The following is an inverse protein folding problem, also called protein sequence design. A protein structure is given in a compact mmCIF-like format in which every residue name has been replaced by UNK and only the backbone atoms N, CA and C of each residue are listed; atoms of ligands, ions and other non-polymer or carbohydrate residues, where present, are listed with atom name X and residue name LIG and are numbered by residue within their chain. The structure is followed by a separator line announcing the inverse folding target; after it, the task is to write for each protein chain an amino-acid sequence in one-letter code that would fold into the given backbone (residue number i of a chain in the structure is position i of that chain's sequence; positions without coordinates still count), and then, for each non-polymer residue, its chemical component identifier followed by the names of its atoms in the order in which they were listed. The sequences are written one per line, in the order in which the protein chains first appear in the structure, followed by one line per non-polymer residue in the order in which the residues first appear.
data_IF_205967072474
#
_entry.id   IF_205967072474
#
_cell.length_a   1.000
_cell.length_b   1.000
_cell.length_c   1.000
_cell.angle_alpha   90.00
_cell.angle_beta   90.00
_cell.angle_gamma   90.00
#
_symmetry.space_group_name_H-M   'P 1'
#
loop_
_entity.id
_entity.type
_entity.pdbx_description
1 polymer ?
#
# COMPACT_ATOMS: atom_id res chain seq x y z
N UNK A 1 -12.03 -1.73 0.58
CA UNK A 1 -12.70 -2.37 1.21
C UNK A 1 -14.02 -1.45 2.25
N UNK A 2 -15.21 -0.99 1.22
CA UNK A 2 -16.60 -0.33 2.43
C UNK A 2 -16.90 -1.41 3.44
N UNK A 3 -17.04 -1.22 4.79
CA UNK A 3 -17.79 -1.83 5.81
C UNK A 3 -18.89 -1.63 5.65
N UNK A 4 -19.91 -2.47 5.08
CA UNK A 4 -21.14 -2.75 4.77
C UNK A 4 -21.91 -2.22 6.44
N UNK A 5 -21.30 -2.36 7.61
CA UNK A 5 -21.97 -2.00 8.82
C UNK A 5 -21.59 -0.57 8.98
N UNK A 6 -21.59 0.29 8.45
CA UNK A 6 -21.32 1.79 8.26
C UNK A 6 -22.32 3.00 8.70
N UNK A 7 -23.03 2.10 9.68
CA UNK A 7 -23.65 3.63 10.26
C UNK A 7 -23.65 3.14 11.81
N UNK A 8 -22.58 4.61 12.24
CA UNK A 8 -21.77 4.53 13.68
C UNK A 8 -21.28 5.73 13.43
N UNK A 9 -20.68 5.66 14.94
CA UNK A 9 -19.46 7.33 14.82
C UNK A 9 -18.37 6.50 14.65
N UNK A 10 -17.47 7.58 13.49
CA UNK A 10 -16.54 8.07 12.38
C UNK A 10 -15.50 7.10 12.53
N UNK A 11 -15.32 6.90 14.01
CA UNK A 11 -14.29 5.82 14.26
C UNK A 11 -14.54 4.57 13.72
N UNK A 12 -15.98 4.32 13.96
CA UNK A 12 -16.14 2.49 12.93
C UNK A 12 -16.11 2.62 11.77
N UNK A 13 -16.02 3.34 10.69
CA UNK A 13 -16.12 3.90 9.24
C UNK A 13 -14.86 3.65 9.01
N UNK A 14 -14.52 2.95 7.81
CA UNK A 14 -13.29 3.05 7.01
C UNK A 14 -13.43 2.16 6.24
N UNK A 15 -12.31 2.23 5.39
CA UNK A 15 -12.52 1.86 3.82
C UNK A 15 -10.89 1.60 3.49
N UNK A 16 -10.62 1.23 2.66
CA UNK A 16 -9.12 0.60 2.55
C UNK A 16 -8.70 -0.42 1.34
N UNK A 17 -7.66 -0.25 0.51
CA UNK A 17 -6.79 -1.23 -0.81
C UNK A 17 -6.09 -2.33 0.27
N UNK A 18 -6.04 -3.55 -0.29
CA UNK A 18 -5.43 -4.75 0.11
C UNK A 18 -4.88 -5.24 -1.42
N UNK A 19 -3.36 -5.64 -1.24
CA UNK A 19 -2.54 -6.26 -1.46
C UNK A 19 -1.75 -7.14 -1.51
N UNK A 20 -2.17 -8.28 -2.13
CA UNK A 20 -0.65 -9.36 -1.94
C UNK A 20 0.54 -9.16 -3.03
N UNK A 21 1.92 -9.10 -1.89
CA UNK A 21 3.60 -9.33 -1.89
C UNK A 21 3.82 -10.15 -2.63
N UNK A 22 4.03 -10.06 -3.82
CA UNK A 22 4.63 -11.69 -4.74
C UNK A 22 5.81 -12.23 -3.34
N UNK A 23 5.59 -13.62 -3.77
CA UNK A 23 6.79 -14.57 -2.50
C UNK A 23 7.65 -14.32 -2.72
N UNK A 24 8.22 -13.77 -3.48
CA UNK A 24 10.17 -14.02 -4.16
C UNK A 24 10.71 -12.79 -3.42
N UNK A 25 9.86 -11.69 -2.85
CA UNK A 25 10.42 -10.18 -1.92
C UNK A 25 9.86 -10.04 -0.39
N UNK A 26 9.48 -11.07 0.08
CA UNK A 26 8.31 -11.23 1.54
C UNK A 26 9.58 -10.69 2.94
N UNK A 27 10.67 -11.19 2.51
CA UNK A 27 12.07 -10.74 3.81
C UNK A 27 12.57 -9.45 3.63
N UNK A 28 11.80 -8.43 4.11
CA UNK A 28 12.55 -6.86 4.50
C UNK A 28 13.77 -6.91 5.32
N UNK A 29 13.89 -7.75 5.96
CA UNK A 29 14.81 -7.45 6.34
C UNK A 29 16.45 -7.98 5.80
N UNK A 30 16.26 -9.48 5.38
CA UNK A 30 17.25 -9.49 4.05
C UNK A 30 17.25 -8.81 3.06
N UNK A 31 16.29 -8.09 2.39
CA UNK A 31 16.58 -7.04 0.99
C UNK A 31 16.96 -5.35 1.77
N UNK A 32 17.31 -5.35 3.37
CA UNK A 32 17.52 -5.07 3.99
C UNK A 32 16.71 -3.14 3.93
N UNK A 33 15.59 -3.42 3.63
CA UNK A 33 14.26 -2.62 3.87
C UNK A 33 14.26 -2.22 5.01
N UNK A 34 14.10 -1.05 5.21
CA UNK A 34 14.18 0.02 6.37
C UNK A 34 12.75 1.27 6.80
N UNK A 35 12.22 1.08 5.60
CA UNK A 35 11.47 2.53 5.65
C UNK A 35 10.40 1.75 5.28
N UNK A 36 9.13 2.43 5.26
CA UNK A 36 7.81 3.04 4.10
C UNK A 36 7.88 4.22 3.97
N UNK A 37 8.31 4.17 2.62
CA UNK A 37 8.00 5.96 1.76
C UNK A 37 6.61 5.85 1.26
N UNK A 38 5.80 7.11 1.72
CA UNK A 38 4.34 7.14 1.04
C UNK A 38 4.30 8.83 0.49
N UNK A 39 4.12 9.31 -0.44
CA UNK A 39 3.70 10.54 -0.87
C UNK A 39 1.86 10.75 -0.86
N UNK A 40 1.79 11.49 0.19
CA UNK A 40 -0.18 11.86 0.09
C UNK A 40 -0.39 13.27 0.18
N UNK A 41 -1.19 13.53 -0.44
CA UNK A 41 -2.55 14.55 -0.45
C UNK A 41 -3.45 14.35 0.34
N UNK A 42 -3.97 15.10 1.35
CA UNK A 42 -5.41 15.35 1.99
C UNK A 42 -6.26 16.21 1.42
N UNK A 43 -7.67 16.20 0.68
CA UNK A 43 -8.27 17.01 0.58
C UNK A 43 -8.01 18.46 0.05
N UNK A 44 -6.84 18.31 -0.84
CA UNK A 44 -5.93 19.35 -2.18
C UNK A 44 -5.45 20.39 -1.25
N UNK A 45 -4.89 19.63 -0.03
CA UNK A 45 -3.64 20.41 0.82
C UNK A 45 -4.86 20.75 1.77
N UNK A 46 -6.07 20.88 2.28
CA UNK A 46 -6.93 21.05 3.02
C UNK A 46 -7.06 20.34 3.90
N UNK A 47 -7.17 21.00 5.79
CA UNK A 47 -6.79 20.14 6.59
C UNK A 47 -7.99 19.07 7.33
N UNK A 48 -7.98 17.78 7.19
CA UNK A 48 -9.31 17.42 8.14
C UNK A 48 -9.25 17.71 9.56
N UNK A 49 -10.78 18.27 9.92
CA UNK A 49 -10.88 18.25 11.28
C UNK A 49 -10.76 17.49 12.16
N UNK A 50 -10.75 16.09 11.98
CA UNK A 50 -11.42 15.38 13.16
C UNK A 50 -10.21 14.35 13.20
N UNK A 51 -10.14 14.81 14.65
CA UNK A 51 -8.97 14.02 15.71
C UNK A 51 -8.97 12.50 15.23
N UNK A 52 -9.84 12.02 15.03
CA UNK A 52 -9.64 10.32 14.62
C UNK A 52 -9.37 10.09 13.69
N UNK A 53 -9.44 10.52 12.81
CA UNK A 53 -9.31 10.78 11.20
C UNK A 53 -7.64 10.20 11.16
N UNK A 54 -7.38 8.70 10.44
CA UNK A 54 -6.18 8.50 10.47
C UNK A 54 -6.18 7.43 8.81
N UNK A 55 -4.95 7.49 8.73
CA UNK A 55 -4.11 6.63 7.82
C UNK A 55 -3.33 5.09 8.12
N UNK A 56 -3.96 3.94 8.33
CA UNK A 56 -3.58 2.70 8.58
C UNK A 56 -2.71 1.73 7.65
N UNK A 57 -1.40 1.67 8.52
CA UNK A 57 -0.54 0.62 7.07
C UNK A 57 -0.32 -0.60 7.40
N UNK A 58 -1.09 -1.75 7.07
CA UNK A 58 -0.57 -3.26 7.76
C UNK A 58 0.12 -3.85 7.07
N UNK A 59 1.65 -4.48 7.39
CA UNK A 59 2.34 -5.42 6.78
C UNK A 59 2.61 -6.42 7.20
N UNK A 60 1.98 -7.69 6.82
CA UNK A 60 2.61 -8.93 7.23
C UNK A 60 1.98 -10.49 6.58
N UNK A 61 1.47 -10.98 7.69
CA UNK A 61 0.57 -11.94 6.70
C UNK A 61 -1.03 -11.54 7.24
N UNK A 62 -1.78 -11.87 6.47
CA UNK A 62 -3.16 -10.61 6.63
C UNK A 62 -4.28 -11.47 6.12
N UNK A 63 -5.13 -11.81 6.88
CA UNK A 63 -6.58 -12.55 6.27
C UNK A 63 -7.10 -12.14 5.20
N UNK A 64 -7.07 -12.93 3.99
CA UNK A 64 -8.30 -12.78 2.75
C UNK A 64 -9.41 -12.27 2.77
N UNK A 65 -10.07 -12.90 3.94
CA UNK A 65 -11.73 -13.07 4.38
C UNK A 65 -11.75 -11.21 4.07
N UNK A 66 -12.33 -11.07 3.42
CA UNK A 66 -13.71 -9.73 2.83
C UNK A 66 -14.52 -9.79 3.02
N UNK A 67 -15.22 -10.63 2.53
CA UNK A 67 -16.86 -10.78 2.77
C UNK A 67 -17.26 -11.83 4.39
N UNK A 68 -17.98 -11.17 4.79
CA UNK A 68 -18.52 -12.12 6.24
C UNK A 68 -20.09 -13.02 6.06
N UNK A 69 -19.78 -13.88 5.84
CA UNK A 69 -20.82 -14.94 5.44
C UNK A 69 -22.12 -14.91 6.38
N UNK A 70 -22.25 -13.77 7.27
CA UNK A 70 -23.60 -13.64 8.02
C UNK A 70 -23.63 -12.43 7.03
N UNK A 71 -23.35 -11.47 6.34
CA UNK A 71 -23.52 -10.47 5.55
C UNK A 71 -23.93 -11.20 3.86
N UNK A 72 -23.16 -12.05 3.85
CA UNK A 72 -23.68 -12.95 2.12
C UNK A 72 -22.77 -14.31 2.51
N UNK A 73 -23.66 -15.53 2.18
CA UNK A 73 -23.71 -16.58 1.92
C UNK A 73 -22.07 -16.78 0.77
N UNK A 74 -21.49 -17.80 1.72
CA UNK A 74 -20.15 -18.61 0.29
C UNK A 74 -20.95 -19.11 -1.38
N UNK A 75 -20.99 -18.30 -2.22
CA UNK A 75 -21.36 -18.57 -3.25
C UNK A 75 -21.24 -20.10 -3.85
N UNK A 76 -22.50 -20.72 -3.87
CA UNK A 76 -22.77 -21.93 -4.07
C UNK A 76 -23.10 -22.82 -5.30
N UNK A 77 -22.03 -21.32 -6.13
CA UNK A 77 -22.20 -21.78 -7.66
C UNK A 77 -20.92 -22.04 -7.78
N UNK A 78 -19.51 -21.93 -6.75
CA UNK A 78 -18.81 -23.08 -6.81
C UNK A 78 -18.14 -23.60 -5.89
N UNK A 79 -18.92 -25.17 -5.28
CA UNK A 79 -18.85 -25.66 -4.21
C UNK A 79 -17.82 -26.22 -3.52
N UNK A 80 -16.85 -25.98 -4.46
CA UNK A 80 -15.05 -26.63 -4.51
C UNK A 80 -14.14 -25.31 -3.87
N UNK A 81 -14.80 -24.15 -3.48
CA UNK A 81 -14.00 -23.02 -2.44
C UNK A 81 -14.78 -22.72 -1.25
N UNK A 82 -13.96 -22.18 -0.56
CA UNK A 82 -14.02 -21.65 0.65
C UNK A 82 -14.53 -19.84 0.67
N UNK A 83 -14.12 -19.37 -0.58
CA UNK A 83 -13.97 -18.02 -0.32
C UNK A 83 -15.02 -17.13 -1.23
N UNK A 84 -14.82 -16.43 -1.93
CA UNK A 84 -16.23 -15.97 -3.04
C UNK A 84 -15.23 -15.50 -4.20
N UNK A 85 -15.44 -15.70 -5.13
CA UNK A 85 -15.06 -15.76 -6.37
C UNK A 85 -15.80 -15.58 -7.66
N UNK A 86 -15.87 -14.50 -8.33
CA UNK A 86 -16.44 -14.92 -9.97
C UNK A 86 -15.84 -16.34 -10.92
N UNK A 87 -14.81 -16.54 -10.77
CA UNK A 87 -14.86 -17.88 -11.22
C UNK A 87 -15.03 -19.29 -10.81
N UNK A 88 -16.45 -19.57 -10.92
CA UNK A 88 -17.57 -20.03 -10.58
C UNK A 88 -17.07 -21.84 -10.92
N UNK A 89 -16.45 -21.91 -11.94
CA UNK A 89 -16.08 -23.24 -12.60
C UNK A 89 -14.57 -23.68 -12.17
N UNK A 90 -13.44 -22.64 -11.62
CA UNK A 90 -12.49 -22.99 -11.05
C UNK A 90 -11.07 -23.19 -12.78
N UNK A 91 -11.62 -22.54 -13.64
CA UNK A 91 -10.94 -22.41 -14.72
C UNK A 91 -9.84 -21.22 -14.72
N UNK A 92 -9.63 -20.48 -14.02
CA UNK A 92 -8.40 -19.54 -13.88
C UNK A 92 -8.84 -18.87 -14.94
N UNK A 93 -10.02 -18.22 -15.41
CA UNK A 93 -10.11 -17.25 -16.42
C UNK A 93 -11.45 -16.51 -16.10
N UNK A 94 -11.51 -15.75 -16.35
CA UNK A 94 -12.94 -14.85 -16.46
C UNK A 94 -14.14 -15.39 -17.67
N UNK A 95 -15.00 -16.39 -17.56
CA UNK A 95 -15.93 -17.06 -18.56
C UNK A 95 -16.98 -15.99 -18.68
N UNK A 96 -17.55 -16.28 -20.01
CA UNK A 96 -19.06 -15.77 -19.69
C UNK A 96 -20.07 -15.93 -19.05
N UNK A 97 -20.81 -14.42 -18.25
CA UNK A 97 -21.61 -14.50 -17.09
C UNK A 97 -20.72 -14.95 -15.72
N UNK A 98 -19.67 -15.00 -15.99
CA UNK A 98 -18.81 -14.92 -14.71
C UNK A 98 -18.50 -13.79 -13.82
N UNK A 99 -18.83 -12.64 -14.71
CA UNK A 99 -18.25 -11.13 -14.59
C UNK A 99 -19.32 -10.60 -13.54
N UNK A 100 -19.08 -10.76 -12.29
CA UNK A 100 -20.45 -10.58 -11.45
C UNK A 100 -19.93 -9.72 -9.75
N UNK A 101 -18.29 -9.23 -10.37
CA UNK A 101 -17.58 -8.75 -9.05
C UNK A 101 -17.29 -10.08 -8.00
N UNK A 102 -16.59 -9.01 -6.92
CA UNK A 102 -15.86 -10.01 -5.68
C UNK A 102 -16.91 -11.55 -4.95
N UNK A 103 -18.08 -11.02 -4.99
CA UNK A 103 -18.94 -12.24 -4.35
C UNK A 103 -19.62 -13.34 -5.59
N UNK A 104 -19.00 -13.26 -6.39
CA UNK A 104 -19.27 -13.82 -8.05
C UNK A 104 -20.90 -14.14 -8.22
N UNK A 105 -21.98 -13.08 -7.36
CA UNK A 105 -23.19 -13.05 -7.51
C UNK A 105 -23.47 -12.08 -8.39
N UNK A 106 -24.88 -12.03 -9.04
CA UNK A 106 -25.55 -11.09 -9.92
C UNK A 106 -25.95 -10.27 -9.07
N UNK A 107 -26.42 -8.95 -9.11
CA UNK A 107 -27.02 -7.72 -8.31
C UNK A 107 -28.75 -8.51 -8.32
N UNK A 108 -29.34 -9.39 -8.83
CA UNK A 108 -30.46 -9.72 -9.03
C UNK A 108 -30.50 -10.93 -7.93
N UNK A 109 -29.51 -11.35 -6.80
CA UNK A 109 -29.29 -12.47 -6.57
C UNK A 109 -28.68 -11.90 -5.01
N UNK A 110 -28.03 -11.10 -4.95
CA UNK A 110 -27.11 -10.07 -3.81
C UNK A 110 -28.88 -9.37 -3.24
N UNK A 111 -29.95 -8.63 -4.11
CA UNK A 111 -30.94 -8.65 -3.32
C UNK A 111 -32.00 -9.16 -2.26
N UNK A 112 -31.04 -10.41 -2.54
CA UNK A 112 -32.13 -11.43 -1.57
C UNK A 112 -31.48 -11.51 -0.28
N UNK A 113 -30.23 -11.47 0.30
CA UNK A 113 -29.70 -11.20 1.45
C UNK A 113 -29.66 -9.91 2.28
N UNK A 114 -30.12 -8.53 1.61
CA UNK A 114 -29.89 -7.29 2.55
C UNK A 114 -31.61 -6.98 2.21
N UNK A 115 -31.61 -6.12 3.68
CA UNK A 115 -33.31 -5.42 4.00
C UNK A 115 -33.06 -4.28 2.71
N UNK A 116 -34.38 -3.83 2.33
CA UNK A 116 -35.06 -2.67 1.65
C UNK A 116 -34.42 -1.66 1.86
N UNK A 117 -34.37 -1.27 3.26
CA UNK A 117 -33.66 0.40 3.37
C UNK A 117 -32.14 0.28 2.87
N UNK A 118 -31.42 -0.91 3.11
CA UNK A 118 -30.11 -1.08 2.98
C UNK A 118 -29.87 -0.68 1.09
N UNK A 119 -30.74 -1.65 0.47
CA UNK A 119 -30.46 -1.68 -0.84
C UNK A 119 -30.97 -0.46 -1.64
N UNK A 120 -31.94 0.41 -0.87
CA UNK A 120 -32.43 1.64 -1.76
C UNK A 120 -30.95 2.50 -1.60
N UNK A 121 -30.25 2.68 -0.81
CA UNK A 121 -28.97 3.66 0.41
C UNK A 121 -27.77 3.28 -0.70
N UNK A 122 -28.01 1.95 -1.29
CA UNK A 122 -27.05 1.55 -2.55
C UNK A 122 -27.20 1.76 -3.90
N UNK A 123 -28.52 2.00 -3.90
CA UNK A 123 -28.68 2.29 -5.32
C UNK A 123 -29.17 0.65 -6.14
N UNK A 124 -29.58 -0.24 -5.27
CA UNK A 124 -29.52 -1.73 -5.95
C UNK A 124 -28.34 -2.16 -5.83
N UNK A 125 -27.18 -2.08 -5.75
CA UNK A 125 -25.84 -2.71 -5.65
C UNK A 125 -25.56 -2.61 -4.34
N UNK A 126 -25.94 -3.38 -3.69
CA UNK A 126 -25.71 -4.19 -1.91
C UNK A 126 -24.16 -4.52 -1.95
N UNK A 127 -23.67 -5.12 -2.43
CA UNK A 127 -22.30 -5.44 -2.34
C UNK A 127 -21.33 -4.25 -2.68
N UNK A 128 -21.81 -3.69 -3.67
CA UNK A 128 -20.68 -2.53 -3.69
C UNK A 128 -19.76 -2.49 -4.75
N UNK A 129 -19.55 -3.64 -5.74
CA UNK A 129 -18.88 -4.48 -6.94
C UNK A 129 -19.07 -3.81 -8.45
N UNK A 130 -20.62 -3.34 -8.24
CA UNK A 130 -20.74 -2.72 -9.85
C UNK A 130 -19.80 -1.64 -10.29
N UNK A 131 -18.58 -2.08 -9.95
CA UNK A 131 -17.42 -0.88 -10.76
C UNK A 131 -17.37 -1.35 -11.98
N UNK A 132 -17.51 -0.37 -12.75
CA UNK A 132 -16.67 -0.37 -14.42
C UNK A 132 -15.48 0.52 -14.45
N UNK A 133 -14.64 0.15 -14.96
CA UNK A 133 -13.76 0.49 -15.51
C UNK A 133 -13.86 1.56 -16.40
N UNK A 134 -13.19 2.98 -16.40
CA UNK A 134 -13.85 3.64 -17.35
C UNK A 134 -12.02 4.49 -17.66
N UNK A 135 -11.59 4.37 -18.55
CA UNK A 135 -10.33 5.46 -18.66
C UNK A 135 -10.68 7.03 -18.41
N UNK A 136 -10.00 7.39 -17.29
CA UNK A 136 -10.28 8.99 -16.79
C UNK A 136 -10.98 8.91 -16.10
N UNK A 137 -12.19 7.80 -15.50
CA UNK A 137 -12.92 8.61 -14.51
C UNK A 137 -12.45 8.52 -13.44
N UNK A 138 -13.12 9.03 -12.21
CA UNK A 138 -12.92 9.07 -11.07
C UNK A 138 -13.85 8.81 -10.21
N UNK A 139 -15.04 7.82 -11.05
CA UNK A 139 -16.09 7.27 -9.74
C UNK A 139 -15.65 5.99 -8.97
N UNK A 140 -15.45 6.00 -8.19
CA UNK A 140 -14.83 4.52 -7.71
C UNK A 140 -16.23 4.82 -6.52
N UNK A 141 -17.62 5.20 -6.76
CA UNK A 141 -19.02 4.36 -6.07
C UNK A 141 -18.88 2.60 -6.80
N UNK A 142 -19.08 1.72 -5.51
CA UNK A 142 -19.35 0.64 -6.01
C UNK A 142 -18.22 -0.12 -6.32
N UNK A 143 -16.66 0.25 -5.38
CA UNK A 143 -15.28 -0.42 -6.00
C UNK A 143 -15.24 -1.24 -5.16
N UNK A 144 -15.59 -2.34 -5.14
CA UNK A 144 -15.67 -3.23 -3.78
C UNK A 144 -15.13 -4.91 -4.79
N UNK A 145 -14.80 -4.87 -6.06
CA UNK A 145 -14.83 -5.40 -6.85
C UNK A 145 -15.11 -4.77 -8.35
N UNK A 146 -15.20 -5.72 -9.25
CA UNK A 146 -15.46 -4.89 -10.76
C UNK A 146 -16.29 -6.19 -11.66
N UNK A 147 -17.90 -5.57 -11.59
CA UNK A 147 -18.22 -6.03 -13.05
C UNK A 147 -18.43 -5.43 -13.87
N UNK A 148 -18.65 -6.45 -15.26
CA UNK A 148 -18.36 -5.79 -16.31
C UNK A 148 -16.41 -5.59 -16.71
N UNK A 149 -15.92 -5.94 -16.24
CA UNK A 149 -14.57 -5.24 -16.64
C UNK A 149 -14.26 -5.98 -17.64
N UNK A 150 -14.59 -7.27 -18.28
CA UNK A 150 -14.25 -8.13 -19.27
C UNK A 150 -14.92 -7.45 -20.72
N UNK A 151 -16.04 -6.55 -20.38
CA UNK A 151 -16.45 -5.44 -21.97
C UNK A 151 -14.81 -4.67 -22.61
N UNK A 152 -14.00 -4.13 -21.75
CA UNK A 152 -12.84 -3.59 -22.24
C UNK A 152 -11.44 -4.51 -22.54
N UNK A 153 -11.62 -4.10 -24.31
CA UNK A 153 -10.68 -5.46 -24.76
C UNK A 153 -9.44 -4.71 -24.51
N UNK A 154 -8.73 -3.62 -23.88
CA UNK A 154 -7.64 -3.03 -23.70
C UNK A 154 -7.06 -3.58 -22.64
N UNK A 155 -7.82 -4.04 -21.37
CA UNK A 155 -7.53 -4.19 -20.31
C UNK A 155 -7.11 -5.67 -19.74
N UNK A 156 -6.62 -6.48 -19.64
CA UNK A 156 -6.86 -7.77 -19.02
C UNK A 156 -7.88 -8.01 -18.15
N UNK A 157 -8.78 -9.34 -18.19
CA UNK A 157 -9.58 -9.50 -17.96
C UNK A 157 -9.16 -10.25 -16.87
N UNK A 158 -9.56 -9.98 -15.36
CA UNK A 158 -9.51 -9.93 -13.81
C UNK A 158 -10.67 -10.56 -13.28
N UNK A 159 -9.96 -11.61 -12.58
CA UNK A 159 -11.42 -12.49 -11.86
C UNK A 159 -11.03 -12.18 -10.35
N UNK A 160 -12.03 -11.05 -10.08
CA UNK A 160 -12.35 -11.08 -8.53
C UNK A 160 -12.33 -12.01 -7.76
N UNK A 161 -11.68 -11.73 -6.67
CA UNK A 161 -11.54 -13.15 -5.85
C UNK A 161 -11.05 -12.62 -4.35
N UNK A 162 -11.51 -13.23 -3.18
CA UNK A 162 -10.72 -13.36 -1.39
C UNK A 162 -9.78 -13.81 -1.87
N UNK A 163 -9.54 -14.53 -2.68
CA UNK A 163 -8.07 -15.92 -2.77
C UNK A 163 -6.78 -14.86 -3.72
N UNK A 164 -6.34 -13.56 -2.80
CA UNK A 164 -5.62 -13.11 -3.26
C UNK A 164 -4.09 -13.76 -4.24
N UNK A 165 -3.84 -14.32 -3.24
CA UNK A 165 -2.47 -15.09 -3.87
C UNK A 165 -2.75 -16.41 -4.77
N UNK A 166 -3.77 -16.80 -5.12
CA UNK A 166 -4.21 -17.20 -6.15
C UNK A 166 -3.55 -19.05 -5.58
N UNK A 167 -3.82 -19.42 -3.95
CA UNK A 167 -3.30 -20.93 -3.67
C UNK A 167 -4.31 -21.23 -3.75
N UNK A 168 -5.68 -20.96 -4.19
CA UNK A 168 -6.96 -22.24 -4.30
C UNK A 168 -7.43 -22.44 -2.69
N UNK A 169 -7.20 -21.38 -1.62
CA UNK A 169 -7.61 -21.62 -0.37
C UNK A 169 -7.88 -19.92 -0.05
N UNK A 170 -8.64 -19.89 1.08
CA UNK A 170 -8.72 -18.92 1.96
C UNK A 170 -7.78 -18.74 3.43
N UNK A 171 -6.78 -17.42 3.16
CA UNK A 171 -5.87 -17.81 4.40
C UNK A 171 -6.77 -16.86 5.09
N UNK A 172 -6.57 -17.61 6.64
CA UNK A 172 -7.51 -16.51 7.68
C UNK A 172 -6.55 -15.94 8.92
N UNK A 173 -4.89 -16.21 8.53
CA UNK A 173 -4.05 -15.88 9.74
C UNK A 173 -3.82 -14.01 9.52
N UNK A 174 -3.82 -13.64 10.92
CA UNK A 174 -3.39 -12.66 10.85
C UNK A 174 -2.10 -12.36 12.08
N UNK A 175 -1.45 -11.94 11.56
CA UNK A 175 0.36 -11.81 11.81
C UNK A 175 0.83 -10.76 11.34
N UNK A 176 0.17 -9.56 11.54
CA UNK A 176 1.20 -8.12 10.81
C UNK A 176 1.55 -7.11 12.06
N UNK A 177 2.44 -5.72 11.17
CA UNK A 177 2.58 -4.60 12.04
C UNK A 177 1.53 -3.95 11.14
N UNK A 178 1.31 -2.48 12.34
CA UNK A 178 0.22 -1.73 12.13
C UNK A 178 0.91 -0.78 12.42
N UNK A 179 1.15 0.19 11.40
CA UNK A 179 1.98 1.77 10.96
C UNK A 179 0.24 2.76 11.27
N UNK A 180 0.85 3.72 12.10
CA UNK A 180 -0.64 4.78 12.23
C UNK A 180 -0.36 5.83 11.85
N UNK A 181 -0.79 7.02 11.11
CA UNK A 181 -0.34 8.25 10.52
C UNK A 181 -1.98 9.24 10.65
N UNK A 182 -1.55 10.29 12.19
CA UNK A 182 -3.12 10.90 12.07
C UNK A 182 -2.95 12.18 10.64
N UNK A 183 -4.33 11.92 10.21
CA UNK A 183 -4.34 12.77 8.79
C UNK A 183 -5.28 14.40 9.51
N UNK A 184 -5.53 14.57 10.66
CA UNK A 184 -5.97 16.23 11.38
C UNK A 184 -4.95 17.20 10.53
N UNK A 185 -5.42 18.11 10.98
CA UNK A 185 -5.15 19.23 10.89
C UNK A 185 -3.73 19.46 11.63
N UNK A 186 -3.70 19.06 12.85
CA UNK A 186 -2.90 19.81 14.32
C UNK A 186 -1.60 18.62 13.66
N UNK A 187 -1.47 17.56 13.23
CA UNK A 187 -0.73 16.49 13.17
C UNK A 187 -0.40 15.59 12.05
N UNK A 188 -1.01 16.07 10.80
CA UNK A 188 -0.89 15.06 9.52
C UNK A 188 0.48 16.31 8.77
N UNK A 189 0.41 18.02 8.95
CA UNK A 189 1.60 18.94 8.80
C UNK A 189 2.90 19.12 9.73
N UNK A 190 2.60 18.21 10.61
CA UNK A 190 4.07 18.42 11.77
C UNK A 190 4.08 17.05 12.28
N UNK A 191 3.84 15.93 11.70
CA UNK A 191 4.47 14.73 12.19
C UNK A 191 6.14 14.53 11.95
N UNK A 192 6.74 13.59 13.04
CA UNK A 192 7.96 13.62 12.85
C UNK A 192 8.70 12.63 11.77
N UNK A 193 7.41 11.89 10.93
CA UNK A 193 7.92 11.09 9.54
C UNK A 193 7.59 11.74 8.69
N UNK A 194 7.66 13.27 8.43
CA UNK A 194 7.73 13.98 7.41
C UNK A 194 9.10 14.07 7.21
N UNK A 195 9.65 13.80 5.62
CA UNK A 195 10.95 14.35 5.51
C UNK A 195 11.12 14.96 4.12
N UNK A 196 9.77 14.96 3.59
CA UNK A 196 9.88 16.50 2.74
C UNK A 196 8.35 16.89 2.13
N UNK A 197 8.06 17.74 1.27
CA UNK A 197 7.02 18.51 0.43
C UNK A 197 6.31 19.26 1.56
N UNK A 198 5.38 19.89 1.47
CA UNK A 198 4.55 21.07 1.86
C UNK A 198 3.75 21.52 0.89
N UNK A 199 4.55 21.45 -0.32
CA UNK A 199 4.04 21.89 -1.56
C UNK A 199 2.36 21.70 -1.98
N UNK A 200 2.02 23.06 -2.17
CA UNK A 200 0.59 22.10 -3.06
C UNK A 200 -0.30 21.06 -2.03
N UNK A 201 0.31 21.14 -0.97
CA UNK A 201 -0.08 20.35 0.38
C UNK A 201 -0.29 19.16 0.33
N UNK A 202 1.04 18.50 -0.56
CA UNK A 202 1.75 16.98 -0.72
C UNK A 202 3.24 16.87 0.52
N UNK A 203 2.63 15.88 1.29
CA UNK A 203 3.87 15.88 1.93
C UNK A 203 4.52 14.38 1.72
N UNK A 204 6.00 13.97 1.93
CA UNK A 204 6.29 12.98 1.98
C UNK A 204 6.68 12.54 3.50
N UNK A 205 6.09 10.76 3.88
CA UNK A 205 5.78 10.57 4.78
C UNK A 205 7.46 8.97 4.82
N UNK A 206 8.30 9.05 5.48
CA UNK A 206 9.32 7.89 5.47
C UNK A 206 9.02 7.39 6.73
N UNK A 207 8.46 6.19 6.74
CA UNK A 207 8.10 5.55 8.37
C UNK A 207 8.87 4.32 8.49
N UNK A 208 9.59 4.25 9.66
CA UNK A 208 10.73 3.55 10.12
C UNK A 208 9.56 1.90 10.40
N UNK A 209 10.43 0.94 9.72
CA UNK A 209 9.65 0.11 10.02
C UNK A 209 10.05 -0.70 11.25
N UNK A 210 10.36 0.30 11.94
CA UNK A 210 10.63 -0.27 13.74
C UNK A 210 10.06 0.55 14.11
N UNK A 211 8.98 1.05 14.01
CA UNK A 211 7.98 2.53 14.42
C UNK A 211 6.80 2.13 14.09
N UNK A 212 6.21 0.95 14.38
CA UNK A 212 4.85 -0.22 14.45
C UNK A 212 3.97 0.63 16.04
N UNK A 213 2.84 1.10 15.28
CA UNK A 213 1.79 1.29 16.65
C UNK A 213 1.59 0.24 17.50
N UNK A 214 0.95 -1.01 16.77
CA UNK A 214 0.97 -2.36 17.49
C UNK A 214 1.13 -3.54 16.65
N UNK A 215 1.44 -4.35 17.19
CA UNK A 215 1.45 -5.92 16.52
C UNK A 215 0.02 -6.56 16.58
N UNK A 216 -0.99 -7.05 15.77
CA UNK A 216 -1.45 -8.25 15.63
C UNK A 216 -1.31 -9.50 15.70
N UNK A 217 -1.60 -10.29 16.20
CA UNK A 217 -1.30 -11.61 15.88
C UNK A 217 -0.01 -11.81 16.95
N UNK A 218 0.04 -13.64 17.10
CA UNK A 218 1.67 -13.43 17.86
C UNK A 218 2.98 -13.72 17.42
N UNK A 219 2.44 -13.54 16.09
CA UNK A 219 4.23 -14.25 15.17
C UNK A 219 4.15 -13.26 14.08
N UNK A 220 3.97 -11.94 14.31
CA UNK A 220 4.38 -11.23 13.34
C UNK A 220 5.31 -10.86 12.99
N UNK A 221 6.13 -10.95 11.65
CA UNK A 221 7.33 -11.09 11.33
C UNK A 221 7.61 -10.22 10.25
N UNK A 222 9.32 -9.70 10.12
CA UNK A 222 9.48 -8.97 8.65
C UNK A 222 10.33 -9.48 7.48
N UNK A 223 10.36 -10.82 8.55
CA UNK A 223 11.10 -12.06 7.22
C UNK A 223 9.89 -12.60 6.51
N UNK A 224 8.50 -12.26 6.90
CA UNK A 224 7.63 -12.90 5.91
C UNK A 224 6.29 -12.04 5.60
N UNK A 225 6.43 -11.29 5.44
CA UNK A 225 5.89 -9.93 4.32
C UNK A 225 4.90 -10.62 3.39
N UNK A 226 3.17 -10.86 3.39
CA UNK A 226 3.01 -11.88 2.49
C UNK A 226 2.27 -10.49 1.68
N UNK A 227 1.41 -9.60 2.17
CA UNK A 227 0.47 -8.88 2.37
C UNK A 227 0.93 -7.20 2.82
N UNK A 228 0.65 -6.64 2.26
CA UNK A 228 0.42 -4.84 2.55
C UNK A 228 -1.10 -4.77 2.38
N UNK A 229 -1.84 -3.85 3.50
CA UNK A 229 -3.02 -3.06 3.43
C UNK A 229 -2.78 -1.66 3.98
N UNK A 230 -3.35 -0.48 2.90
CA UNK A 230 -3.52 0.62 3.43
C UNK A 230 -5.12 0.64 3.30
N UNK A 231 -5.20 1.36 4.81
CA UNK A 231 -6.54 1.74 5.15
C UNK A 231 -6.56 3.10 5.83
N UNK A 232 -8.04 3.54 6.03
CA UNK A 232 -8.21 4.63 6.60
C UNK A 232 -9.54 5.02 7.33
N UNK A 233 -9.82 5.37 8.32
CA UNK A 233 -10.98 5.19 9.61
C UNK A 233 -10.94 6.73 10.22
N UNK A 234 -12.37 6.41 10.94
CA UNK A 234 -12.33 7.95 11.94
C UNK A 234 -12.67 9.02 10.87
N UNK A 235 -13.65 9.15 9.69
CA UNK A 235 -13.79 10.42 9.22
C UNK A 235 -15.45 10.36 9.11
N UNK A 236 -15.92 11.79 9.80
CA UNK A 236 -17.06 12.30 9.54
C UNK A 236 -17.61 12.69 8.42
N UNK A 237 -16.57 13.29 7.82
CA UNK A 237 -17.22 13.75 6.35
C UNK A 237 -16.37 13.05 5.24
N UNK A 238 -16.89 13.74 3.79
CA UNK A 238 -16.34 12.91 3.03
C UNK A 238 -14.74 13.43 3.24
N UNK A 239 -13.85 13.15 2.78
CA UNK A 239 -12.10 13.51 2.65
C UNK A 239 -11.91 12.65 0.94
N UNK A 240 -11.17 13.21 0.54
CA UNK A 240 -9.98 13.13 -0.57
C UNK A 240 -8.98 13.07 -0.03
N UNK A 241 -8.09 11.49 -0.22
CA UNK A 241 -6.63 10.99 -0.31
C UNK A 241 -6.25 10.65 -1.56
N UNK A 242 -5.14 11.35 -1.67
CA UNK A 242 -4.36 10.77 -2.72
C UNK A 242 -3.11 10.81 -2.29
N UNK A 243 -3.12 9.31 -3.09
CA UNK A 243 -1.59 8.95 -2.50
C UNK A 243 -0.42 8.59 -3.98
N UNK A 244 0.45 8.98 -4.13
CA UNK A 244 1.29 8.88 -5.34
C UNK A 244 2.72 8.27 -4.98
N UNK A 245 3.57 6.74 -5.44
CA UNK A 245 4.44 6.24 -4.51
C UNK A 245 4.10 5.78 -3.14
N UNK A 246 4.04 4.27 -3.05
CA UNK A 246 4.14 4.01 -1.94
C UNK A 246 5.21 2.55 -2.14
N UNK A 247 6.09 2.90 -1.51
CA UNK A 247 7.16 2.35 -1.23
C UNK A 247 7.70 1.70 -0.37
N UNK A 248 8.43 0.15 -0.42
CA UNK A 248 9.22 -0.30 0.65
C UNK A 248 10.56 0.11 0.25
N UNK A 249 11.28 0.87 0.71
CA UNK A 249 12.45 1.38 1.12
C UNK A 249 13.54 1.09 1.39
N UNK A 250 14.38 0.33 0.99
CA UNK A 250 15.69 -0.27 1.55
C UNK A 250 17.39 0.85 1.39
N UNK A 251 18.14 0.92 2.43
CA UNK A 251 18.93 1.47 2.44
C UNK A 251 20.65 0.48 2.18
N UNK A 252 20.99 0.32 1.28
CA UNK A 252 22.53 -0.79 1.19
C UNK A 252 23.35 -0.40 2.16
N UNK A 253 23.73 0.77 2.50
CA UNK A 253 24.11 1.27 3.67
C UNK A 253 24.08 0.75 5.44
N UNK A 254 24.60 0.08 6.40
CA UNK A 254 23.83 0.12 7.57
C UNK A 254 25.01 0.56 8.54
N UNK A 255 23.76 1.04 9.83
CA UNK A 255 24.97 1.89 10.87
C UNK A 255 25.22 0.52 11.33
N UNK A 256 26.76 0.54 11.67
CA UNK A 256 27.81 0.07 13.37
C UNK A 256 26.61 -0.73 14.40
N UNK A 257 25.95 0.56 14.81
CA UNK A 257 25.01 0.45 15.71
C UNK A 257 23.80 1.38 15.51
N UNK A 258 22.41 -0.06 14.89
CA UNK A 258 21.85 0.77 14.61
C UNK A 258 20.90 1.82 15.67
N UNK A 259 20.57 1.45 16.86
CA UNK A 259 19.92 1.87 18.01
C UNK A 259 21.02 3.43 18.53
N UNK A 260 22.03 3.79 17.82
CA UNK A 260 23.19 4.75 18.16
C UNK A 260 21.96 6.51 17.18
N UNK A 261 21.50 7.01 18.44
CA UNK A 261 21.33 8.01 17.55
C UNK A 261 21.95 9.64 17.31
N UNK A 262 23.17 9.68 17.10
CA UNK A 262 24.13 10.70 17.05
C UNK A 262 24.66 10.84 15.56
N UNK A 263 24.62 9.25 15.03
CA UNK A 263 24.31 9.57 13.41
C UNK A 263 22.84 8.85 12.45
N UNK A 264 23.00 8.97 11.55
CA UNK A 264 21.78 8.73 10.53
C UNK A 264 22.59 8.93 9.21
N UNK A 265 22.02 7.90 8.63
CA UNK A 265 22.52 7.58 6.74
C UNK A 265 21.08 7.36 5.97
N UNK A 266 20.94 8.29 5.28
CA UNK A 266 20.12 7.81 4.18
C UNK A 266 20.39 8.09 2.75
N UNK A 267 20.08 7.89 1.93
CA UNK A 267 20.07 8.44 0.53
C UNK A 267 18.82 9.40 0.19
N UNK A 268 20.12 10.30 -0.67
CA UNK A 268 19.11 11.39 -1.36
C UNK A 268 20.12 11.99 -2.52
N UNK A 269 18.59 11.87 -3.02
CA UNK A 269 18.83 12.61 -4.90
C UNK A 269 17.83 14.04 -5.20
N UNK A 270 18.47 14.53 -6.53
CA UNK A 270 17.49 15.39 -6.71
C UNK A 270 16.22 15.93 -7.01
N UNK A 271 15.72 14.74 -7.21
CA UNK A 271 13.91 14.39 -7.36
C UNK A 271 13.10 14.49 -6.01
N UNK A 272 13.60 13.89 -4.47
CA UNK A 272 13.03 13.90 -3.45
C UNK A 272 13.54 14.57 -2.14
N UNK A 273 14.79 15.15 -2.78
CA UNK A 273 15.59 16.15 -1.62
C UNK A 273 15.66 17.57 -2.24
N UNK A 274 14.76 18.62 -1.89
CA UNK A 274 14.43 19.89 -2.51
C UNK A 274 16.09 20.71 -2.50
N UNK A 275 16.80 20.16 -1.22
CA UNK A 275 18.06 21.28 -0.86
C UNK A 275 19.41 20.04 -1.44
N UNK A 276 19.42 19.18 -2.27
CA UNK A 276 20.36 18.69 -2.54
C UNK A 276 20.42 19.09 -4.19
N UNK A 277 21.63 19.06 -4.20
CA UNK A 277 22.06 19.35 -5.37
C UNK A 277 23.25 18.18 -6.11
N UNK A 278 23.11 17.68 -7.35
CA UNK A 278 23.79 16.59 -7.93
C UNK A 278 25.40 17.36 -7.95
N UNK A 279 25.84 16.51 -7.70
CA UNK A 279 27.65 16.53 -7.80
C UNK A 279 28.09 17.05 -9.60
N UNK A 280 28.54 17.89 -9.55
CA UNK A 280 29.15 18.45 -11.30
C UNK A 280 29.58 17.86 -11.54
N UNK A 281 29.61 16.22 -11.89
CA UNK A 281 30.65 15.24 -12.52
C UNK A 281 29.63 14.92 -13.84
N UNK A 282 30.09 15.09 -15.31
CA UNK A 282 30.15 14.66 -16.50
C UNK A 282 29.17 13.29 -16.37
N UNK A 283 28.24 13.09 -17.16
CA UNK A 283 27.40 11.87 -17.27
C UNK A 283 27.47 10.72 -16.21
N UNK A 284 27.52 11.67 -14.51
CA UNK A 284 26.99 10.86 -13.82
C UNK A 284 24.96 10.41 -13.66
N UNK A 285 23.90 11.38 -14.30
CA UNK A 285 23.14 10.88 -15.05
C UNK A 285 23.01 10.58 -16.08
N UNK A 286 22.77 9.51 -16.52
CA UNK A 286 22.64 8.81 -18.33
C UNK A 286 21.04 9.12 -18.20
N UNK A 287 20.92 9.29 -19.77
CA UNK A 287 19.62 9.07 -20.20
C UNK A 287 19.38 7.89 -19.90
N UNK A 288 17.59 7.94 -19.35
CA UNK A 288 17.03 6.69 -19.23
C UNK A 288 16.60 6.00 -20.46
N UNK A 289 17.00 4.81 -21.12
CA UNK A 289 16.66 3.98 -21.84
C UNK A 289 15.71 3.89 -22.17
N UNK A 290 14.35 3.69 -20.62
CA UNK A 290 13.41 2.93 -20.89
C UNK A 290 12.16 3.65 -21.42
N UNK A 291 12.70 5.20 -21.40
CA UNK A 291 11.73 6.57 -21.88
C UNK A 291 12.47 7.22 -23.52
N UNK A 292 12.92 6.51 -24.55
CA UNK A 292 13.84 6.63 -25.40
C UNK A 292 13.35 8.34 -25.93
N UNK A 293 12.04 8.57 -26.38
CA UNK A 293 11.30 9.96 -26.51
C UNK A 293 11.35 11.20 -25.98
N UNK A 294 11.23 11.30 -24.80
CA UNK A 294 11.69 12.13 -23.51
C UNK A 294 13.28 12.15 -23.41
N UNK A 295 13.86 13.24 -23.47
CA UNK A 295 15.51 13.76 -22.24
C UNK A 295 15.11 13.57 -20.69
N UNK A 296 14.42 12.29 -20.49
CA UNK A 296 14.56 11.84 -19.26
C UNK A 296 15.66 11.35 -18.77
N UNK A 297 16.83 11.51 -17.40
CA UNK A 297 17.88 11.80 -17.06
C UNK A 297 17.28 10.48 -15.97
N UNK A 298 18.29 9.61 -15.61
CA UNK A 298 18.22 8.71 -14.75
C UNK A 298 18.51 9.35 -13.89
N UNK A 299 17.84 8.95 -12.70
CA UNK A 299 17.76 9.32 -11.36
C UNK A 299 19.04 9.33 -10.26
N UNK A 300 19.78 10.09 -9.80
CA UNK A 300 21.12 9.81 -9.16
C UNK A 300 20.87 9.42 -7.54
N UNK A 301 21.59 8.91 -6.91
CA UNK A 301 21.86 8.68 -5.75
C UNK A 301 22.79 8.82 -5.32
N UNK A 302 22.84 9.73 -3.78
CA UNK A 302 24.08 9.65 -3.38
C UNK A 302 23.95 9.87 -2.02
N UNK A 303 24.57 8.87 -0.83
CA UNK A 303 24.51 8.65 0.48
C UNK A 303 24.73 9.75 1.44
N UNK A 304 23.56 10.24 2.21
CA UNK A 304 24.33 11.17 2.75
C UNK A 304 24.44 11.01 4.88
N UNK A 305 25.52 10.95 5.38
CA UNK A 305 25.50 10.38 6.63
C UNK A 305 25.64 11.87 7.49
N UNK A 306 24.93 12.04 8.06
CA UNK A 306 24.56 13.07 8.87
C UNK A 306 25.12 12.48 10.70
N UNK A 307 25.55 13.54 11.15
CA UNK A 307 26.06 13.31 12.17
C UNK A 307 26.29 14.67 13.47
N UNK A 308 25.58 14.09 14.33
CA UNK A 308 25.54 15.26 15.31
C UNK A 308 26.08 14.61 16.95
N UNK A 309 27.22 15.12 17.43
CA UNK A 309 27.13 15.36 18.61
C UNK A 309 28.76 14.32 18.90
N UNK A 310 29.75 14.28 17.95
CA UNK A 310 30.60 13.40 17.82
C UNK A 310 31.94 13.73 18.72
N UNK A 311 31.76 13.33 19.60
CA UNK A 311 33.52 13.55 20.61
C UNK A 311 34.53 13.16 20.06
N UNK A 312 35.50 14.11 20.65
CA UNK A 312 36.85 13.63 19.67
C UNK A 312 37.18 12.24 20.34
N UNK A 313 38.02 11.33 19.22
CA UNK A 313 38.46 9.89 19.97
C UNK A 313 37.68 9.23 19.22
N UNK A 314 36.07 9.66 19.41
CA UNK A 314 34.87 8.59 18.59
C UNK A 314 35.18 8.45 17.05
N UNK A 315 35.06 7.17 16.33
CA UNK A 315 34.70 6.92 15.44
C UNK A 315 33.51 6.36 15.41
N UNK A 316 32.65 6.68 13.99
CA UNK A 316 30.86 6.29 13.11
C UNK A 316 31.68 5.95 12.32
N UNK A 317 30.66 4.62 11.73
CA UNK A 317 31.18 4.46 10.51
C UNK A 317 29.66 3.21 9.69
N UNK A 318 29.49 3.57 8.88
CA UNK A 318 28.64 2.64 7.82
C UNK A 318 29.03 1.54 7.17
N UNK A 319 28.45 0.40 7.06
CA UNK A 319 28.83 -0.52 5.72
C UNK A 319 28.14 -0.92 4.61
N UNK A 320 28.09 -1.25 4.15
CA UNK A 320 27.80 -1.75 2.74
C UNK A 320 28.25 -3.69 2.46
N UNK A 321 26.97 -4.64 2.96
CA UNK A 321 27.81 -5.97 2.01
C UNK A 321 27.25 -5.81 1.01
N UNK A 322 28.22 -6.94 0.33
CA UNK A 322 28.40 -7.23 -1.08
C UNK A 322 28.08 -8.56 -1.09
N UNK A 323 26.79 -9.13 -0.69
CA UNK A 323 26.41 -10.91 -0.57
C UNK A 323 26.48 -11.26 -1.68
N UNK A 324 25.75 -10.57 -2.92
CA UNK A 324 25.53 -11.66 -4.08
C UNK A 324 26.78 -11.77 -5.38
N UNK A 325 27.22 -10.59 -5.20
CA UNK A 325 28.57 -11.00 -6.01
C UNK A 325 29.59 -9.91 -5.73
N UNK A 326 30.88 -10.69 -5.20
CA UNK A 326 32.18 -9.68 -4.91
C UNK A 326 32.07 -9.15 -6.05
N UNK A 327 32.47 -8.00 -6.00
CA UNK A 327 33.27 -6.83 -6.80
C UNK A 327 35.02 -7.07 -6.70
N UNK A 328 35.11 -7.14 -7.93
CA UNK A 328 36.66 -6.92 -8.21
C UNK A 328 37.03 -5.57 -8.98
N UNK A 329 37.60 -5.30 -7.61
CA UNK A 329 38.43 -4.22 -7.39
C UNK A 329 39.88 -4.08 -7.97
N UNK A 330 40.47 -4.81 -8.66
CA UNK A 330 41.91 -4.70 -9.24
C UNK A 330 41.85 -3.82 -10.09
N UNK A 331 40.90 -3.48 -10.63
CA UNK A 331 41.19 -2.82 -12.27
C UNK A 331 40.79 -0.93 -11.59
N UNK A 332 40.18 -0.90 -10.07
CA UNK A 332 39.90 0.65 -9.59
C UNK A 332 40.78 1.17 -9.07
N UNK A 333 41.01 2.19 -9.37
CA UNK A 333 42.46 3.30 -8.89
C UNK A 333 41.69 4.50 -7.56
#
# INVERSE_FOLDING_TARGET
YNDFAAEGPAENKWSGVFKYINSSQTNLIDENINYIEVWMQVNGGQPIQNDSARMLIDLGTISERIITSKIMPLNSSNPNTNYHTEDKNSSGQLDVGEDNGIDGQPNSTELQFFDQQYINETGGDPSRDDYQWVQGSNNYVSFNGTEQNATNLTEAKRIDTEDLNNNGNLDLINNYFEYSIPLNAASFTNHPFIAGGGNAGWYQYIIPLDQWKRTVGNNATLTNIQYARVWFKGFDSTAQIKIVDFNLVGNQWVKQNKSDTTYSVSVVNIEDNPNYYSPPVEGLRQKDQTQVDQNVLSNEQSMSLDISNLLPGQGKYVYKSFTTRPYDLVNYK
#
